data_IF_314321318998
#
_entry.id   IF_314321318998
#
_cell.length_a   1.000
_cell.length_b   1.000
_cell.length_c   1.000
_cell.angle_alpha   90.00
_cell.angle_beta   90.00
_cell.angle_gamma   90.00
#
_symmetry.space_group_name_H-M   'P 1'
#
loop_
_entity.id
_entity.type
_entity.pdbx_description
1 polymer ?
#
# COMPACT_ATOMS: atom_id res chain seq x y z
N UNK A 1 -20.75 -47.15 20.77
CA UNK A 1 -19.94 -45.83 20.31
C UNK A 1 -18.49 -45.78 20.40
N UNK A 2 -18.04 -45.92 18.85
CA UNK A 2 -16.68 -46.06 18.86
C UNK A 2 -15.74 -45.12 19.66
N UNK A 3 -14.46 -45.17 20.66
CA UNK A 3 -13.82 -44.50 21.00
C UNK A 3 -12.75 -43.92 20.04
N UNK A 4 -12.08 -43.54 19.23
CA UNK A 4 -11.48 -43.45 18.10
C UNK A 4 -10.03 -43.12 18.84
N UNK A 5 -9.03 -43.32 18.58
CA UNK A 5 -7.86 -42.84 19.04
C UNK A 5 -7.36 -42.16 20.23
N UNK A 6 -6.96 -42.60 21.01
CA UNK A 6 -6.37 -42.23 22.30
C UNK A 6 -5.13 -43.13 22.21
N UNK A 7 -4.48 -43.90 21.56
CA UNK A 7 -3.19 -44.45 21.88
C UNK A 7 -2.26 -43.42 20.83
N UNK A 8 -1.44 -42.47 21.41
CA UNK A 8 -0.17 -42.26 20.24
C UNK A 8 0.82 -43.23 19.86
N UNK A 9 1.54 -43.09 18.90
CA UNK A 9 2.52 -43.87 18.15
C UNK A 9 3.64 -44.20 19.87
N UNK A 10 3.61 -45.64 20.21
CA UNK A 10 4.65 -45.97 21.17
C UNK A 10 6.05 -45.29 20.71
N UNK A 11 6.69 -44.73 21.88
CA UNK A 11 7.65 -43.96 21.67
C UNK A 11 9.09 -44.88 20.50
N UNK A 12 9.10 -45.61 21.13
CA UNK A 12 10.21 -47.02 20.26
C UNK A 12 9.71 -46.85 18.36
N UNK A 13 8.77 -46.68 18.40
CA UNK A 13 8.32 -46.98 16.76
C UNK A 13 8.51 -45.29 16.49
N UNK A 14 8.56 -44.49 17.21
CA UNK A 14 8.61 -43.11 16.13
C UNK A 14 10.12 -43.09 15.74
N UNK A 15 10.04 -42.61 14.23
CA UNK A 15 11.47 -42.50 13.52
C UNK A 15 11.90 -41.25 14.37
N UNK A 16 13.23 -40.86 14.19
CA UNK A 16 13.55 -40.11 14.53
C UNK A 16 14.68 -39.64 13.27
N UNK A 17 14.23 -38.46 12.89
CA UNK A 17 14.82 -38.04 11.71
C UNK A 17 15.55 -37.18 12.09
N UNK A 18 16.73 -37.10 12.23
CA UNK A 18 17.65 -35.76 12.71
C UNK A 18 17.25 -34.30 12.18
N UNK A 19 16.93 -33.49 12.60
CA UNK A 19 16.80 -32.20 12.15
C UNK A 19 17.64 -31.48 12.16
N UNK A 20 18.28 -31.64 10.41
CA UNK A 20 19.09 -30.86 9.50
C UNK A 20 18.86 -29.61 10.10
N UNK A 21 19.74 -28.74 10.72
CA UNK A 21 20.15 -27.31 11.10
C UNK A 21 20.87 -27.07 9.67
N UNK A 22 20.01 -26.52 9.01
CA UNK A 22 20.08 -25.77 7.77
C UNK A 22 20.98 -24.20 8.57
N UNK A 23 22.62 -24.03 7.91
CA UNK A 23 22.71 -22.83 8.64
C UNK A 23 22.25 -22.02 7.20
N UNK A 24 21.89 -20.66 7.48
CA UNK A 24 21.70 -20.17 7.03
C UNK A 24 22.61 -19.03 6.41
N UNK A 25 22.98 -19.07 4.92
CA UNK A 25 24.12 -18.91 4.18
C UNK A 25 23.52 -17.45 3.79
N UNK A 26 23.63 -16.47 4.50
CA UNK A 26 23.07 -15.03 3.55
C UNK A 26 23.35 -14.76 2.22
N UNK A 27 24.41 -14.86 1.62
CA UNK A 27 24.76 -14.99 0.14
C UNK A 27 24.17 -15.53 -0.59
N UNK A 28 23.67 -17.24 -0.50
CA UNK A 28 23.54 -18.46 -1.42
C UNK A 28 22.26 -18.24 -1.14
N UNK A 29 21.24 -17.78 0.02
CA UNK A 29 19.96 -17.72 0.31
C UNK A 29 19.00 -16.84 -0.06
N UNK A 30 20.21 -15.79 -0.66
CA UNK A 30 19.55 -14.07 -0.66
C UNK A 30 19.57 -13.84 -2.42
N UNK A 31 20.45 -14.86 -3.06
CA UNK A 31 20.41 -14.81 -4.47
C UNK A 31 19.38 -15.39 -4.82
N UNK A 32 18.93 -16.52 -4.97
CA UNK A 32 17.44 -16.61 -4.73
C UNK A 32 16.20 -15.37 -4.91
N UNK A 33 16.32 -14.91 -3.40
CA UNK A 33 15.28 -13.73 -3.53
C UNK A 33 15.62 -12.43 -4.40
N UNK A 34 16.86 -12.03 -4.72
CA UNK A 34 17.61 -10.93 -5.51
C UNK A 34 17.06 -10.97 -6.59
N UNK A 35 16.94 -12.22 -7.06
CA UNK A 35 16.75 -12.89 -9.05
C UNK A 35 14.79 -12.53 -9.18
N UNK A 36 14.62 -12.86 -8.03
CA UNK A 36 12.48 -12.86 -8.34
C UNK A 36 12.41 -11.53 -7.90
N UNK A 37 12.84 -10.99 -7.53
CA UNK A 37 12.44 -9.15 -6.51
C UNK A 37 13.16 -8.40 -7.96
N UNK A 38 14.53 -9.07 -8.86
CA UNK A 38 14.50 -8.04 -9.95
C UNK A 38 13.22 -8.23 -10.98
N UNK A 39 13.33 -9.72 -11.28
CA UNK A 39 12.11 -9.93 -12.32
C UNK A 39 10.88 -9.67 -11.90
N UNK A 40 10.26 -9.74 -10.77
CA UNK A 40 9.44 -9.07 -10.36
C UNK A 40 9.39 -7.66 -10.29
N UNK A 41 10.02 -6.46 -10.18
CA UNK A 41 10.43 -5.24 -10.34
C UNK A 41 9.97 -4.64 -11.69
N UNK A 42 11.13 -5.83 -13.32
CA UNK A 42 10.75 -5.49 -14.05
C UNK A 42 9.50 -5.69 -14.83
N UNK A 43 8.74 -6.69 -14.23
CA UNK A 43 6.84 -7.00 -14.29
C UNK A 43 6.15 -6.00 -13.88
N UNK A 44 6.24 -5.17 -12.64
CA UNK A 44 5.54 -4.32 -12.22
C UNK A 44 5.28 -3.19 -12.79
N UNK A 45 6.51 -2.96 -13.79
CA UNK A 45 6.22 -1.17 -14.37
C UNK A 45 7.04 -0.38 -13.80
N UNK A 46 6.82 1.03 -14.81
CA UNK A 46 7.00 2.09 -13.81
C UNK A 46 6.38 2.22 -12.17
N UNK A 47 7.44 2.57 -11.32
CA UNK A 47 6.55 2.98 -10.25
C UNK A 47 5.29 4.21 -10.60
N UNK A 48 4.53 3.59 -10.46
CA UNK A 48 3.67 4.98 -10.67
C UNK A 48 3.03 5.70 -9.54
N UNK A 49 3.46 6.96 -9.01
CA UNK A 49 2.78 7.26 -7.97
C UNK A 49 1.46 7.38 -7.77
N UNK A 50 0.63 6.72 -7.52
CA UNK A 50 -0.41 6.37 -7.03
C UNK A 50 -1.34 7.66 -5.93
N UNK A 51 -2.07 8.36 -6.51
CA UNK A 51 -2.21 9.85 -5.18
C UNK A 51 -3.09 8.94 -4.44
N UNK A 52 -3.33 9.40 -3.20
CA UNK A 52 -3.88 8.87 -1.65
C UNK A 52 -5.15 9.89 -2.03
N UNK A 53 -6.09 9.33 -1.78
CA UNK A 53 -7.44 10.62 -1.76
C UNK A 53 -7.43 10.54 0.22
N UNK A 54 -7.11 12.12 0.15
CA UNK A 54 -6.93 12.33 1.40
C UNK A 54 -8.44 13.36 2.37
N UNK A 55 -9.73 12.02 2.45
CA UNK A 55 -10.84 12.73 2.96
C UNK A 55 -10.71 13.29 4.95
N UNK A 56 -11.13 14.53 5.31
CA UNK A 56 -11.00 14.60 5.80
C UNK A 56 -12.16 14.73 6.84
N UNK A 57 -12.72 13.56 7.57
CA UNK A 57 -13.82 13.73 8.34
C UNK A 57 -13.42 14.38 9.68
N UNK A 58 -14.17 14.84 10.56
CA UNK A 58 -14.19 15.14 12.28
C UNK A 58 -12.21 15.61 12.50
N UNK A 59 -11.29 16.18 12.06
CA UNK A 59 -10.36 16.51 11.90
C UNK A 59 -9.45 15.56 12.27
N UNK A 60 -9.88 13.89 11.96
CA UNK A 60 -8.65 13.25 12.46
C UNK A 60 -8.48 12.29 10.34
N UNK A 61 -7.09 12.38 10.40
CA UNK A 61 -6.49 11.82 8.77
C UNK A 61 -7.05 9.87 9.54
N UNK A 62 -8.35 9.70 8.16
CA UNK A 62 -8.80 8.77 8.07
C UNK A 62 -7.96 7.96 6.66
N UNK A 63 -7.42 6.42 6.37
CA UNK A 63 -6.97 5.88 5.70
C UNK A 63 -7.81 4.63 5.46
N UNK A 64 -8.80 5.20 4.31
CA UNK A 64 -9.84 4.01 3.76
C UNK A 64 -9.08 3.43 2.34
N UNK A 65 -8.86 1.90 2.41
CA UNK A 65 -8.53 1.17 1.14
C UNK A 65 -9.66 0.98 0.12
N UNK A 66 -9.19 2.30 -0.88
CA UNK A 66 -11.02 2.26 -1.69
C UNK A 66 -10.32 1.23 -3.14
N UNK A 67 -11.93 0.98 -3.37
CA UNK A 67 -11.81 0.11 -4.15
C UNK A 67 -11.71 0.70 -5.89
N UNK A 68 -10.87 -0.20 -6.91
CA UNK A 68 -9.86 0.30 -7.75
C UNK A 68 -11.17 1.18 -8.69
N UNK A 69 -11.98 0.55 -8.93
CA UNK A 69 -13.13 1.41 -9.92
C UNK A 69 -13.46 2.84 -9.30
N UNK A 70 -13.44 3.46 -7.93
CA UNK A 70 -13.59 4.85 -7.49
C UNK A 70 -12.01 5.54 -8.20
N UNK A 71 -11.65 4.96 -8.33
CA UNK A 71 -9.86 5.30 -8.92
C UNK A 71 -10.42 6.12 -10.46
N UNK A 72 -11.19 5.23 -11.19
CA UNK A 72 -11.24 5.61 -12.39
C UNK A 72 -12.36 6.85 -12.67
N UNK A 73 -13.19 7.38 -11.70
CA UNK A 73 -13.46 8.22 -11.76
C UNK A 73 -13.21 9.80 -10.84
N UNK A 74 -12.23 9.57 -10.47
CA UNK A 74 -11.55 11.12 -10.60
C UNK A 74 -11.22 11.83 -11.74
N UNK A 75 -12.04 13.34 -11.36
CA UNK A 75 -11.72 14.01 -12.76
C UNK A 75 -10.49 15.34 -12.34
N UNK A 76 -10.42 15.67 -11.10
CA UNK A 76 -9.74 17.03 -11.08
C UNK A 76 -8.46 16.49 -10.00
N UNK A 77 -7.71 16.71 -10.13
CA UNK A 77 -6.01 17.00 -9.58
C UNK A 77 -5.88 18.19 -8.84
N UNK A 78 -5.18 18.24 -7.43
CA UNK A 78 -5.23 19.54 -6.68
C UNK A 78 -3.45 19.31 -6.62
N UNK A 79 -2.92 20.31 -7.33
CA UNK A 79 -1.63 20.74 -6.98
C UNK A 79 -0.93 21.96 -6.04
N UNK A 80 -0.21 22.02 -5.06
CA UNK A 80 -0.01 23.07 -4.43
C UNK A 80 1.44 23.56 -4.94
N UNK A 81 1.47 24.76 -4.67
CA UNK A 81 2.82 25.07 -5.01
C UNK A 81 3.85 25.77 -3.68
N UNK A 82 4.77 25.01 -3.48
CA UNK A 82 5.83 25.32 -2.63
C UNK A 82 7.00 25.59 -2.93
N UNK A 83 7.96 26.01 -1.66
CA UNK A 83 9.41 26.32 -2.15
C UNK A 83 10.20 25.42 -2.81
N UNK A 84 9.81 23.95 -3.13
CA UNK A 84 10.38 23.01 -3.09
C UNK A 84 9.72 22.74 -4.67
N UNK A 85 8.83 23.17 -5.16
CA UNK A 85 7.74 22.64 -6.68
C UNK A 85 6.63 22.59 -6.40
N UNK A 86 5.81 21.91 -8.01
CA UNK A 86 4.59 21.20 -7.75
C UNK A 86 4.43 20.29 -7.21
N UNK A 87 3.68 20.29 -5.79
CA UNK A 87 3.30 19.32 -4.92
C UNK A 87 1.62 18.48 -5.53
N UNK A 88 1.91 17.24 -5.98
CA UNK A 88 0.25 16.69 -6.07
C UNK A 88 -0.32 16.35 -4.83
N UNK A 89 -1.21 16.84 -4.40
CA UNK A 89 -1.58 16.52 -3.11
C UNK A 89 -2.96 15.26 -3.16
N UNK A 90 -3.55 15.55 -4.13
CA UNK A 90 -4.37 13.91 -4.51
C UNK A 90 -5.46 14.69 -5.62
N UNK A 91 -6.56 14.15 -5.63
CA UNK A 91 -7.67 14.09 -6.76
C UNK A 91 -8.73 13.83 -6.17
N UNK A 92 -10.00 14.18 -6.61
CA UNK A 92 -11.30 14.41 -6.49
C UNK A 92 -12.01 14.08 -7.89
N UNK A 93 -13.14 13.70 -7.26
CA UNK A 93 -14.65 13.38 -8.35
C UNK A 93 -15.13 14.27 -8.85
N UNK A 94 -15.25 15.51 -8.26
CA UNK A 94 -16.22 16.78 -8.35
C UNK A 94 -15.31 18.42 -8.40
N UNK A 95 -15.51 19.17 -9.48
CA UNK A 95 -15.16 19.99 -9.20
C UNK A 95 -15.54 21.04 -8.05
N UNK A 96 -17.00 20.58 -7.39
CA UNK A 96 -17.30 21.27 -6.28
C UNK A 96 -16.62 21.02 -5.36
N UNK A 97 -16.21 19.60 -5.14
CA UNK A 97 -15.56 19.22 -4.14
C UNK A 97 -13.98 19.58 -3.90
N UNK A 98 -13.34 19.88 -5.57
CA UNK A 98 -12.20 20.11 -5.26
C UNK A 98 -12.18 21.85 -4.85
N UNK A 99 -13.33 22.63 -5.19
CA UNK A 99 -13.23 24.07 -4.93
C UNK A 99 -13.17 23.88 -3.33
N UNK A 100 -14.15 23.28 -2.66
CA UNK A 100 -14.14 23.40 -1.15
C UNK A 100 -12.63 23.16 -0.43
N UNK A 101 -12.19 22.18 -0.77
CA UNK A 101 -10.55 21.37 -0.05
C UNK A 101 -9.75 22.91 -1.04
N UNK A 102 -9.44 23.34 -1.98
CA UNK A 102 -8.73 25.00 -2.06
C UNK A 102 -9.17 25.71 -1.10
N UNK A 103 -10.61 25.67 -1.18
CA UNK A 103 -11.21 27.24 -0.09
C UNK A 103 -10.52 27.25 1.27
N UNK A 104 -10.56 25.75 1.78
CA UNK A 104 -10.19 25.54 3.35
C UNK A 104 -8.89 25.19 3.20
N UNK A 105 -8.08 24.77 2.60
CA UNK A 105 -6.70 24.69 2.44
C UNK A 105 -5.96 26.55 2.40
N UNK A 106 -6.59 26.94 1.56
CA UNK A 106 -6.25 28.74 1.66
C UNK A 106 -6.31 29.29 3.28
N UNK A 107 -7.78 28.74 3.43
CA UNK A 107 -7.95 29.60 4.66
C UNK A 107 -7.32 28.96 5.95
N UNK A 108 -7.21 27.60 6.31
CA UNK A 108 -6.33 27.09 7.95
C UNK A 108 -5.37 26.48 7.28
N UNK A 109 -4.52 26.93 6.15
CA UNK A 109 -3.12 26.71 5.74
C UNK A 109 -2.18 27.67 4.92
N UNK A 110 -2.63 28.40 4.72
CA UNK A 110 -2.33 29.52 3.87
C UNK A 110 -1.72 29.25 2.61
N UNK A 111 -2.53 28.11 1.70
CA UNK A 111 -1.88 27.68 1.00
C UNK A 111 -2.40 27.84 -0.24
N UNK A 112 -1.89 28.21 -1.83
CA UNK A 112 -2.73 28.25 -2.72
C UNK A 112 -2.93 26.93 -3.49
N UNK A 113 -3.99 26.49 -3.91
CA UNK A 113 -4.28 25.08 -4.98
C UNK A 113 -4.81 25.62 -5.70
N UNK A 114 -3.86 24.80 -6.89
CA UNK A 114 -4.57 24.76 -8.70
C UNK A 114 -5.19 23.52 -8.87
N UNK A 115 -6.18 23.76 -9.55
CA UNK A 115 -7.38 22.80 -9.68
C UNK A 115 -6.64 22.00 -11.21
N UNK A 116 -6.16 21.06 -11.52
CA UNK A 116 -6.10 20.64 -13.19
C UNK A 116 -7.05 19.82 -13.12
N UNK A 117 -7.65 19.09 -14.87
CA UNK A 117 -8.10 18.01 -14.98
C UNK A 117 -7.07 17.01 -14.97
N UNK A 118 -7.66 15.83 -14.60
CA UNK A 118 -6.86 14.47 -15.07
C UNK A 118 -6.62 14.07 -16.60
#
# INVERSE_FOLDING_TARGET
MTRAFRDGVENKRKVRAPVRMRTWNPIRDLRGLKARTSVTGNQMGSLVDVPAMIRIENEHWVFERIEDGVLQNLTHRLIVHDSEGEKTLGATIDLKTAMQVAKRMATKENKIIMIKPL
#
